data_IF_670224944029
#
_entry.id   IF_670224944029
#
_cell.length_a   1.000
_cell.length_b   1.000
_cell.length_c   1.000
_cell.angle_alpha   90.00
_cell.angle_beta   90.00
_cell.angle_gamma   90.00
#
_symmetry.space_group_name_H-M   'P 1'
#
loop_
_entity.id
_entity.type
_entity.pdbx_description
1 polymer ?
#
# COMPACT_ATOMS: atom_id res chain seq x y z
N UNK A 1 -9.26 -12.51 -24.77
CA UNK A 1 -8.97 -11.30 -23.89
C UNK A 1 -7.54 -10.88 -24.72
N UNK A 2 -8.06 -10.68 -25.90
CA UNK A 2 -6.66 -9.96 -26.81
C UNK A 2 -5.59 -9.44 -25.50
N UNK A 3 -6.00 -8.46 -24.55
CA UNK A 3 -5.00 -7.79 -23.73
C UNK A 3 -4.63 -8.85 -22.48
N UNK A 4 -5.05 -9.82 -22.21
CA UNK A 4 -4.40 -11.02 -21.49
C UNK A 4 -3.63 -12.01 -22.16
N UNK A 5 -3.82 -12.36 -23.70
CA UNK A 5 -3.05 -12.79 -24.31
C UNK A 5 -1.33 -11.74 -24.87
N UNK A 6 -1.55 -10.61 -24.75
CA UNK A 6 -0.71 -9.78 -24.64
C UNK A 6 0.57 -9.86 -23.13
N UNK A 7 -0.68 -9.37 -22.27
CA UNK A 7 0.37 -9.30 -20.83
C UNK A 7 0.99 -10.87 -20.49
N UNK A 8 -0.19 -12.15 -20.79
CA UNK A 8 1.03 -13.37 -21.04
C UNK A 8 2.20 -13.24 -22.03
N UNK A 9 2.20 -13.38 -23.01
CA UNK A 9 3.24 -13.38 -24.71
C UNK A 9 4.13 -12.28 -23.99
N UNK A 10 4.12 -10.67 -23.06
CA UNK A 10 5.16 -10.37 -23.10
C UNK A 10 6.25 -10.90 -21.58
N UNK A 11 5.78 -11.35 -20.94
CA UNK A 11 6.41 -12.35 -19.82
C UNK A 11 7.29 -12.77 -20.54
N UNK A 12 7.31 -13.47 -21.68
CA UNK A 12 8.25 -14.40 -22.30
C UNK A 12 9.12 -13.39 -23.03
N UNK A 13 9.10 -12.12 -22.88
CA UNK A 13 10.32 -11.27 -23.60
C UNK A 13 11.08 -10.52 -22.26
N UNK A 14 10.62 -11.14 -20.85
CA UNK A 14 11.48 -10.40 -19.77
C UNK A 14 12.81 -10.84 -19.50
N UNK A 15 13.75 -10.43 -20.01
CA UNK A 15 14.86 -10.85 -19.59
C UNK A 15 15.61 -10.67 -18.45
N UNK A 16 16.10 -11.33 -17.82
CA UNK A 16 16.37 -10.90 -16.22
C UNK A 16 17.92 -11.84 -16.18
N UNK A 17 19.23 -10.72 -16.26
CA UNK A 17 20.20 -10.89 -16.17
C UNK A 17 20.69 -12.05 -14.57
N UNK A 18 21.37 -13.02 -14.83
CA UNK A 18 21.59 -13.94 -13.75
C UNK A 18 23.21 -13.48 -12.93
N UNK A 19 23.34 -13.41 -11.84
CA UNK A 19 24.72 -12.63 -11.62
C UNK A 19 25.82 -13.75 -11.74
N UNK A 20 27.05 -14.28 -11.96
CA UNK A 20 27.58 -14.13 -11.91
C UNK A 20 28.15 -15.58 -10.33
N UNK A 21 27.79 -14.49 -9.61
CA UNK A 21 27.90 -15.16 -8.26
C UNK A 21 26.75 -14.94 -7.36
N UNK A 22 26.29 -15.73 -6.67
CA UNK A 22 24.94 -16.04 -6.15
C UNK A 22 25.11 -15.13 -4.43
N UNK A 23 25.98 -14.83 -4.16
CA UNK A 23 26.04 -14.42 -2.79
C UNK A 23 27.15 -13.09 -3.04
N UNK A 24 27.17 -12.09 -3.08
CA UNK A 24 27.96 -10.61 -3.36
C UNK A 24 29.23 -11.00 -2.27
N UNK A 25 30.49 -10.83 -2.54
CA UNK A 25 31.32 -10.79 -0.95
C UNK A 25 31.24 -9.35 -0.53
N UNK A 26 30.61 -8.11 -0.66
CA UNK A 26 30.19 -7.29 0.51
C UNK A 26 28.51 -7.26 1.32
N UNK A 27 28.25 -8.95 0.38
CA UNK A 27 27.07 -8.90 1.73
C UNK A 27 27.02 -9.07 2.62
N UNK A 28 26.16 -8.41 3.99
CA UNK A 28 26.51 -9.14 5.24
C UNK A 28 25.40 -9.98 5.66
N UNK A 29 25.74 -11.11 6.51
CA UNK A 29 24.37 -11.85 7.05
C UNK A 29 25.33 -12.34 8.14
N UNK A 30 23.85 -12.00 9.07
CA UNK A 30 23.50 -12.07 10.53
C UNK A 30 23.71 -13.69 11.00
N UNK A 31 23.87 -13.48 12.47
CA UNK A 31 24.08 -15.08 12.76
C UNK A 31 22.92 -15.65 12.52
N UNK A 32 22.87 -16.84 12.63
CA UNK A 32 21.44 -17.98 12.65
C UNK A 32 20.59 -17.44 11.24
N UNK A 33 20.59 -16.80 10.58
CA UNK A 33 20.30 -16.35 9.21
C UNK A 33 20.60 -17.50 8.91
N UNK A 34 19.05 -18.05 7.99
CA UNK A 34 18.89 -19.14 6.61
C UNK A 34 18.80 -19.04 5.55
N UNK A 35 19.83 -18.59 4.53
CA UNK A 35 19.43 -18.50 2.95
C UNK A 35 19.94 -19.89 2.09
N UNK A 36 18.57 -20.00 1.18
CA UNK A 36 18.06 -20.96 0.64
C UNK A 36 19.76 -20.95 -0.48
N UNK A 37 20.26 -22.32 -0.85
CA UNK A 37 21.52 -22.10 -1.49
C UNK A 37 21.25 -21.78 -2.99
N UNK A 38 19.90 -21.46 -3.29
CA UNK A 38 19.25 -20.80 -4.66
C UNK A 38 19.57 -19.64 -4.65
N UNK A 39 19.91 -19.20 -3.42
CA UNK A 39 19.32 -17.02 -2.92
C UNK A 39 20.50 -16.54 -4.03
N UNK A 40 20.11 -15.22 -4.35
CA UNK A 40 20.99 -14.39 -4.79
C UNK A 40 20.80 -13.17 -4.29
N UNK A 41 21.43 -13.03 -3.77
CA UNK A 41 22.08 -11.44 -2.72
C UNK A 41 23.28 -10.66 -3.90
N UNK A 42 22.70 -9.75 -3.66
CA UNK A 42 23.52 -8.42 -4.00
C UNK A 42 24.30 -7.94 -3.29
N UNK A 43 25.11 -6.98 -3.64
CA UNK A 43 26.24 -6.48 -3.34
C UNK A 43 25.38 -5.06 -2.21
N UNK A 44 26.37 -4.91 -1.08
CA UNK A 44 25.79 -4.27 -0.02
C UNK A 44 25.00 -4.63 0.96
N UNK A 45 23.91 -5.85 0.63
CA UNK A 45 22.81 -5.96 1.77
C UNK A 45 23.41 -6.61 2.42
N UNK A 46 22.22 -5.71 3.42
CA UNK A 46 22.10 -6.49 5.06
C UNK A 46 21.23 -6.92 5.38
N UNK A 47 21.62 -8.72 5.85
CA UNK A 47 20.52 -9.15 6.63
C UNK A 47 20.94 -9.58 7.99
N UNK A 48 20.17 -9.35 8.79
CA UNK A 48 19.94 -9.35 10.06
C UNK A 48 19.71 -11.01 11.04
N UNK A 49 20.02 -10.77 11.75
CA UNK A 49 20.07 -12.32 12.57
C UNK A 49 18.15 -12.97 12.67
N UNK A 50 18.24 -14.14 12.40
CA UNK A 50 17.64 -15.12 12.35
C UNK A 50 16.35 -14.82 10.76
N UNK A 51 17.03 -14.11 9.96
CA UNK A 51 16.08 -14.25 8.44
C UNK A 51 16.40 -15.67 8.26
N UNK A 52 14.88 -15.82 7.39
CA UNK A 52 15.11 -16.64 6.67
C UNK A 52 14.51 -16.59 5.14
N UNK A 53 15.58 -17.11 4.40
CA UNK A 53 15.23 -16.90 2.50
C UNK A 53 14.79 -18.02 2.27
N UNK A 54 13.35 -17.70 1.20
CA UNK A 54 13.15 -18.81 0.41
C UNK A 54 14.05 -19.37 -0.56
N UNK A 55 13.54 -20.25 -1.25
CA UNK A 55 14.63 -21.21 -2.93
C UNK A 55 14.32 -19.65 -3.75
N UNK A 56 15.28 -19.48 -4.91
CA UNK A 56 14.68 -18.68 -5.47
C UNK A 56 15.11 -17.01 -5.49
N UNK A 57 14.79 -17.05 -4.30
CA UNK A 57 14.98 -15.18 -4.08
C UNK A 57 16.06 -14.57 -4.49
N UNK A 58 15.93 -13.49 -4.79
CA UNK A 58 15.97 -12.59 -5.43
C UNK A 58 16.71 -11.17 -4.76
N UNK A 59 17.65 -10.97 -3.90
CA UNK A 59 17.63 -9.48 -3.59
C UNK A 59 19.01 -8.59 -4.05
N UNK A 60 18.42 -7.25 -4.79
CA UNK A 60 19.25 -6.47 -5.40
C UNK A 60 20.29 -5.87 -4.50
N UNK A 61 20.39 -4.96 -4.66
CA UNK A 61 22.00 -4.26 -4.24
C UNK A 61 21.04 -3.05 -3.29
N UNK A 62 22.12 -2.71 -2.09
CA UNK A 62 21.97 -1.72 -0.85
C UNK A 62 20.61 -2.16 -0.07
N UNK A 63 19.76 -3.22 0.00
CA UNK A 63 18.91 -3.78 0.62
C UNK A 63 19.03 -3.83 2.19
N UNK A 64 18.22 -3.50 3.23
CA UNK A 64 18.70 -4.16 4.69
C UNK A 64 17.15 -4.80 5.11
N UNK A 65 17.80 -5.92 5.29
CA UNK A 65 16.63 -6.87 6.47
C UNK A 65 16.91 -7.57 7.15
N UNK A 66 15.34 -6.78 8.15
CA UNK A 66 15.34 -6.92 9.74
C UNK A 66 15.53 -8.40 10.01
N UNK A 67 15.71 -8.18 11.83
CA UNK A 67 15.65 -9.78 12.52
C UNK A 67 14.32 -10.39 12.17
N UNK A 68 14.45 -11.08 11.74
CA UNK A 68 13.04 -12.43 12.14
C UNK A 68 12.68 -12.34 11.05
N UNK A 69 12.76 -11.49 9.50
CA UNK A 69 12.29 -11.44 8.48
C UNK A 69 11.97 -12.80 7.89
N UNK A 70 10.74 -13.23 7.58
CA UNK A 70 10.77 -14.55 6.32
C UNK A 70 10.34 -14.17 5.40
N UNK A 71 11.22 -14.91 4.36
CA UNK A 71 11.28 -14.20 3.12
C UNK A 71 11.07 -15.77 2.11
N UNK A 72 9.38 -15.72 1.40
CA UNK A 72 9.13 -17.14 0.70
C UNK A 72 9.57 -17.00 -0.44
N UNK A 73 9.71 -18.41 -1.12
CA UNK A 73 10.12 -18.81 -2.23
C UNK A 73 9.73 -18.35 -3.55
N UNK A 74 11.02 -17.80 -4.66
CA UNK A 74 11.13 -16.61 -5.78
C UNK A 74 10.79 -15.48 -5.55
N UNK A 75 10.74 -15.11 -4.39
CA UNK A 75 10.17 -13.15 -3.99
C UNK A 75 11.43 -12.74 -4.86
N UNK A 76 11.35 -11.25 -5.30
CA UNK A 76 11.96 -10.64 -6.15
C UNK A 76 12.35 -9.01 -5.05
N UNK A 77 13.22 -9.09 -4.52
CA UNK A 77 13.47 -7.87 -4.22
C UNK A 77 14.56 -6.72 -4.86
N UNK A 78 14.23 -5.62 -5.12
CA UNK A 78 14.58 -4.69 -6.05
C UNK A 78 15.86 -3.92 -5.33
N UNK A 79 16.71 -2.96 -5.11
CA UNK A 79 17.49 -2.42 -4.73
C UNK A 79 16.96 -1.40 -3.65
N UNK A 80 17.62 -1.00 -2.89
CA UNK A 80 17.49 -0.28 -1.71
C UNK A 80 16.25 0.09 -1.50
N UNK A 81 15.39 -1.59 -1.06
CA UNK A 81 14.35 -1.64 -0.13
C UNK A 81 14.95 -1.90 1.22
N UNK A 82 13.87 -1.61 2.09
CA UNK A 82 14.08 -2.48 3.55
C UNK A 82 13.28 -2.72 4.13
N UNK A 83 13.24 -3.58 4.10
CA UNK A 83 12.32 -4.96 5.25
C UNK A 83 12.68 -4.72 6.75
N UNK A 84 11.54 -3.93 7.22
CA UNK A 84 12.00 -4.17 9.00
C UNK A 84 11.40 -5.47 9.93
N UNK A 85 12.07 -5.71 11.49
CA UNK A 85 12.15 -6.52 11.45
C UNK A 85 10.13 -7.47 11.85
N UNK A 86 10.64 -8.52 11.53
CA UNK A 86 9.62 -9.34 11.73
C UNK A 86 8.32 -9.81 10.63
N UNK A 87 8.98 -8.82 9.12
CA UNK A 87 8.50 -8.71 8.76
C UNK A 87 7.77 -10.12 7.47
N UNK A 88 6.77 -10.40 7.23
CA UNK A 88 6.53 -12.14 6.80
C UNK A 88 6.34 -11.85 5.39
N UNK A 89 7.04 -12.15 4.19
CA UNK A 89 6.79 -12.17 2.99
C UNK A 89 6.48 -13.45 2.43
N UNK A 90 5.02 -13.19 1.32
CA UNK A 90 5.19 -14.71 0.72
C UNK A 90 5.61 -15.29 -0.64
N UNK A 91 5.13 -16.04 -1.16
CA UNK A 91 6.08 -16.49 -2.37
C UNK A 91 5.50 -15.92 -3.75
N UNK A 92 6.44 -15.91 -4.26
CA UNK A 92 6.38 -15.16 -5.43
C UNK A 92 6.36 -13.60 -6.16
N UNK A 93 6.71 -12.90 -4.59
CA UNK A 93 6.25 -11.93 -4.31
C UNK A 93 7.40 -10.86 -5.09
N UNK A 94 7.05 -9.48 -5.97
CA UNK A 94 7.93 -8.57 -6.22
C UNK A 94 7.82 -7.12 -5.11
N UNK A 95 8.98 -6.77 -4.69
CA UNK A 95 8.98 -4.98 -3.87
C UNK A 95 9.80 -4.63 -5.06
N UNK A 96 9.48 -3.32 -5.46
CA UNK A 96 10.02 -2.47 -6.07
C UNK A 96 11.18 -1.52 -5.21
N UNK A 97 11.88 -0.94 -5.92
CA UNK A 97 13.28 0.02 -4.94
C UNK A 97 12.65 1.08 -4.16
N UNK A 98 13.26 1.75 -3.29
CA UNK A 98 12.66 2.21 -2.45
C UNK A 98 11.99 1.92 -1.57
N UNK A 99 10.98 0.88 -1.46
CA UNK A 99 10.17 0.37 -0.84
C UNK A 99 10.56 0.11 0.58
N UNK A 100 9.46 0.85 1.69
CA UNK A 100 9.68 0.58 2.80
C UNK A 100 8.60 -0.19 4.17
N UNK A 101 8.97 -1.57 3.96
CA UNK A 101 7.57 -2.33 4.48
C UNK A 101 8.08 -2.96 6.15
N UNK A 102 6.88 -2.17 6.85
CA UNK A 102 7.01 -2.12 8.41
C UNK A 102 7.98 -1.29 9.28
N UNK A 103 8.09 -0.01 8.93
CA UNK A 103 8.08 0.90 9.51
C UNK A 103 7.29 1.03 10.92
N UNK A 104 7.42 1.72 11.62
CA UNK A 104 6.41 2.03 12.96
C UNK A 104 5.31 3.26 12.18
N UNK A 105 4.06 2.40 12.30
CA UNK A 105 2.93 3.58 11.95
C UNK A 105 2.99 5.05 12.91
N UNK A 106 2.29 6.27 12.32
CA UNK A 106 1.76 7.13 12.87
C UNK A 106 1.13 6.99 13.84
N UNK A 107 1.46 6.75 15.38
CA UNK A 107 0.35 6.86 16.48
C UNK A 107 0.93 7.71 17.54
N UNK A 108 -0.10 8.74 17.99
CA UNK A 108 0.16 9.36 19.25
C UNK A 108 -1.01 9.58 19.78
N UNK A 109 -0.95 9.74 21.62
CA UNK A 109 -1.93 9.92 22.65
C UNK A 109 -2.04 11.43 23.08
N UNK A 110 -2.33 12.05 22.99
CA UNK A 110 -2.43 13.61 23.53
C UNK A 110 -2.65 13.24 25.12
N UNK A 111 -1.50 14.08 25.83
CA UNK A 111 -2.30 14.19 27.90
C UNK A 111 -3.35 15.35 27.44
N UNK A 112 -3.41 15.73 29.03
CA UNK A 112 -4.55 16.53 29.68
C UNK A 112 -3.69 17.78 29.22
N UNK A 113 -2.54 18.06 28.46
CA UNK A 113 -2.26 19.63 28.12
C UNK A 113 -1.78 20.02 26.69
N UNK A 114 -2.61 18.64 25.97
CA UNK A 114 -2.40 18.44 24.06
C UNK A 114 -0.82 18.07 23.87
N UNK A 115 -0.25 17.58 24.86
CA UNK A 115 1.21 17.37 24.44
C UNK A 115 0.80 15.49 24.11
N UNK A 116 1.58 15.61 22.80
CA UNK A 116 1.62 14.06 22.24
C UNK A 116 2.68 13.25 22.87
N UNK A 117 2.24 11.75 22.76
CA UNK A 117 3.06 11.13 23.70
C UNK A 117 3.08 9.63 22.34
N UNK A 118 3.81 9.45 22.29
CA UNK A 118 4.47 7.87 21.04
C UNK A 118 3.26 7.00 21.28
N UNK A 119 2.41 6.26 20.48
CA UNK A 119 2.22 4.34 20.80
C UNK A 119 3.28 3.92 20.27
N UNK A 120 3.64 3.14 20.63
CA UNK A 120 4.21 1.79 20.17
C UNK A 120 3.49 0.71 19.35
N UNK A 121 4.26 0.69 18.20
CA UNK A 121 3.86 0.44 17.11
C UNK A 121 4.65 -1.42 17.35
N UNK A 122 4.00 -2.00 17.67
CA UNK A 122 4.30 -3.74 18.62
C UNK A 122 4.40 -5.04 17.50
N UNK A 123 2.81 -4.53 16.40
CA UNK A 123 2.44 -5.70 15.33
C UNK A 123 3.82 -5.56 14.11
N UNK A 124 3.69 -6.08 13.38
CA UNK A 124 4.42 -6.54 12.73
C UNK A 124 3.77 -6.34 10.64
N UNK A 125 3.93 -6.69 9.65
CA UNK A 125 3.29 -6.58 8.54
C UNK A 125 3.42 -7.89 7.68
N UNK A 126 2.16 -8.49 6.95
CA UNK A 126 2.20 -9.88 6.34
C UNK A 126 1.37 -9.55 4.97
N UNK A 127 2.57 -10.06 4.18
CA UNK A 127 2.15 -9.88 2.86
C UNK A 127 2.26 -11.87 2.62
N UNK A 128 0.74 -12.20 1.69
CA UNK A 128 0.81 -13.38 1.34
C UNK A 128 1.21 -13.18 -0.24
N UNK A 129 0.89 -14.05 -0.66
CA UNK A 129 1.98 -14.74 -1.96
C UNK A 129 1.54 -14.00 -3.44
N UNK A 130 2.31 -13.61 -4.32
CA UNK A 130 2.24 -13.04 -5.58
C UNK A 130 1.74 -11.36 -5.60
N UNK A 131 1.88 -11.06 -4.23
CA UNK A 131 2.08 -9.85 -3.98
C UNK A 131 2.96 -8.60 -5.32
N UNK A 132 2.77 -7.85 -5.76
CA UNK A 132 3.73 -6.77 -6.17
C UNK A 132 3.64 -5.47 -5.52
N UNK A 133 4.71 -5.28 -5.64
CA UNK A 133 4.57 -3.68 -4.56
C UNK A 133 5.96 -2.77 -5.43
N UNK A 134 5.14 -1.82 -6.08
CA UNK A 134 5.98 -0.79 -6.78
C UNK A 134 6.84 -0.20 -6.06
N UNK A 135 7.40 1.14 -6.76
CA UNK A 135 8.21 1.92 -6.17
C UNK A 135 8.35 2.95 -5.02
N UNK A 136 8.98 3.36 -4.31
CA UNK A 136 8.54 3.95 -3.32
C UNK A 136 7.63 3.49 -2.00
N UNK A 137 7.16 2.21 -2.37
CA UNK A 137 5.66 2.04 -1.30
C UNK A 137 5.93 2.00 -0.01
N UNK A 138 5.05 2.62 1.09
CA UNK A 138 5.37 2.53 2.55
C UNK A 138 4.27 1.81 3.28
N UNK A 139 4.72 0.71 4.12
CA UNK A 139 3.54 0.12 4.70
C UNK A 139 3.96 0.46 5.93
N UNK A 140 3.35 -0.02 7.00
CA UNK A 140 3.38 0.60 8.35
C UNK A 140 3.19 -0.60 9.06
N UNK A 141 4.08 -1.20 10.32
CA UNK A 141 3.20 -2.14 10.55
C UNK A 141 2.23 -1.63 11.76
N UNK A 142 1.64 -3.20 11.80
CA UNK A 142 0.56 -2.61 12.92
C UNK A 142 1.14 -2.23 14.71
N UNK A 143 0.04 -1.68 14.84
CA UNK A 143 0.18 -1.29 16.74
C UNK A 143 0.36 -2.07 17.64
N UNK A 144 -0.85 -2.96 17.43
CA UNK A 144 -0.53 -4.13 18.04
C UNK A 144 -1.23 -5.89 17.08
N UNK A 145 -2.27 -5.55 16.71
CA UNK A 145 -2.06 -6.60 15.47
C UNK A 145 -1.24 -6.29 14.23
N UNK A 146 -1.16 -6.82 13.41
CA UNK A 146 -0.82 -6.90 11.95
C UNK A 146 -1.43 -5.92 10.93
N UNK A 147 -0.57 -5.30 9.90
CA UNK A 147 -0.78 -5.08 8.78
C UNK A 147 -0.85 -5.91 7.71
N UNK A 148 -1.72 -6.53 7.14
CA UNK A 148 -2.49 -7.72 6.48
C UNK A 148 -2.51 -7.55 4.86
N UNK A 149 -1.32 -7.83 3.58
CA UNK A 149 -2.01 -7.91 2.33
C UNK A 149 -2.04 -8.52 2.04
N UNK A 150 -3.28 -9.12 1.34
CA UNK A 150 -3.59 -10.79 0.99
C UNK A 150 -2.79 -11.34 -0.36
N UNK A 151 -3.32 -12.25 -0.29
CA UNK A 151 -2.89 -13.09 -2.08
C UNK A 151 -3.20 -12.35 -3.19
N UNK A 152 -2.42 -11.93 -4.25
CA UNK A 152 -2.54 -11.20 -5.70
C UNK A 152 -2.31 -10.02 -5.40
N UNK A 153 -2.51 -9.22 -4.17
CA UNK A 153 -2.71 -7.65 -4.54
C UNK A 153 -1.32 -7.04 -5.45
N UNK A 154 -1.73 -6.28 -6.19
CA UNK A 154 -0.90 -5.17 -6.69
C UNK A 154 -0.81 -3.80 -6.49
N UNK A 155 -0.10 -3.02 -6.00
CA UNK A 155 0.47 -1.76 -5.77
C UNK A 155 1.03 -1.21 -6.39
N UNK A 156 1.00 -0.11 -6.73
CA UNK A 156 1.48 0.98 -7.66
C UNK A 156 2.87 1.52 -6.85
N UNK A 157 3.70 2.37 -7.50
CA UNK A 157 4.28 4.00 -6.93
C UNK A 157 4.18 4.45 -6.02
N UNK A 158 4.99 4.27 -5.15
CA UNK A 158 4.41 5.71 -4.16
C UNK A 158 2.80 5.68 -3.12
N UNK A 159 2.26 4.50 -3.24
CA UNK A 159 1.40 4.27 -2.13
C UNK A 159 1.97 3.78 -0.80
N UNK A 160 0.87 4.61 -0.47
CA UNK A 160 1.32 4.62 1.32
C UNK A 160 0.02 3.70 2.20
N UNK A 161 0.11 2.61 3.00
CA UNK A 161 -0.86 2.00 3.65
C UNK A 161 -0.16 2.20 5.05
N UNK A 162 -1.54 2.78 6.34
CA UNK A 162 -0.87 3.06 7.50
C UNK A 162 -1.17 1.83 8.22
N UNK A 163 -0.91 2.08 9.22
CA UNK A 163 -1.10 0.88 10.65
C UNK A 163 -2.18 0.03 10.63
N UNK A 164 -2.20 -1.37 10.80
CA UNK A 164 -2.97 -2.09 10.76
C UNK A 164 -4.17 -2.31 9.69
N UNK A 165 -3.92 -1.97 9.13
CA UNK A 165 -4.56 -1.62 7.10
C UNK A 165 -4.90 -3.30 7.06
N UNK A 166 -6.18 -3.76 6.44
CA UNK A 166 -5.89 -5.21 5.73
C UNK A 166 -6.27 -4.43 4.44
N UNK A 167 -5.64 -5.30 3.29
CA UNK A 167 -6.23 -5.57 2.15
C UNK A 167 -6.36 -6.80 1.41
N UNK A 168 -7.45 -6.80 0.91
CA UNK A 168 -7.71 -8.01 0.49
C UNK A 168 -7.21 -8.48 -0.55
N UNK A 169 -7.57 -10.16 -1.13
CA UNK A 169 -6.66 -10.68 -2.32
C UNK A 169 -7.36 -10.36 -4.02
N UNK A 170 -6.17 -10.09 -4.64
CA UNK A 170 -6.51 -9.49 -6.12
C UNK A 170 -7.12 -8.31 -6.07
N UNK A 171 -7.07 -7.11 -5.05
CA UNK A 171 -7.32 -5.71 -5.17
C UNK A 171 -5.65 -5.11 -5.57
N UNK A 172 -6.52 -4.01 -6.44
CA UNK A 172 -5.11 -3.11 -7.31
C UNK A 172 -5.33 -2.06 -6.52
N UNK A 173 -3.77 -1.31 -5.98
CA UNK A 173 -3.91 0.10 -5.93
C UNK A 173 -3.16 0.99 -6.47
N UNK A 174 -3.75 1.96 -7.53
CA UNK A 174 -3.15 2.66 -8.21
C UNK A 174 -2.12 3.64 -7.48
N UNK A 175 -0.73 4.73 -8.23
CA UNK A 175 -0.27 5.12 -7.84
C UNK A 175 -0.33 6.47 -6.79
N UNK A 176 0.21 6.73 -5.69
CA UNK A 176 0.06 8.13 -4.79
C UNK A 176 -1.10 7.39 -4.31
N UNK A 177 -1.98 6.87 -3.99
CA UNK A 177 -2.75 6.39 -3.10
C UNK A 177 -2.33 6.46 -1.77
N UNK A 178 -3.27 6.59 -1.01
CA UNK A 178 -2.66 6.50 0.65
C UNK A 178 -4.10 6.37 1.54
N UNK A 179 -3.84 5.52 2.66
CA UNK A 179 -4.95 4.91 3.37
C UNK A 179 -5.01 5.25 4.81
N UNK A 180 -5.88 5.75 5.49
CA UNK A 180 -5.40 5.95 7.40
C UNK A 180 -5.28 4.82 7.67
N UNK A 181 -4.63 4.27 8.96
CA UNK A 181 -4.63 3.05 10.18
C UNK A 181 -6.33 2.92 10.03
N UNK A 182 -5.67 1.55 10.18
CA UNK A 182 -7.40 0.65 10.42
C UNK A 182 -7.91 0.40 9.64
N UNK A 183 -7.80 0.69 7.94
CA UNK A 183 -8.47 0.71 7.28
C UNK A 183 -8.51 -0.88 6.48
N UNK A 184 -9.82 -0.97 5.97
CA UNK A 184 -10.00 -2.81 5.74
C UNK A 184 -10.69 -2.22 4.18
N UNK A 185 -9.70 -2.61 3.07
CA UNK A 185 -10.21 -2.65 2.12
C UNK A 185 -10.47 -4.45 1.30
N UNK A 186 -11.77 -4.77 0.70
CA UNK A 186 -12.40 -6.08 0.17
C UNK A 186 -11.51 -6.70 -0.83
N UNK A 187 -12.10 -7.65 -1.08
CA UNK A 187 -11.53 -8.48 -2.45
C UNK A 187 -11.46 -8.03 -3.21
N UNK A 188 -10.72 -8.24 -4.42
CA UNK A 188 -11.44 -7.49 -6.16
C UNK A 188 -11.70 -6.45 -6.18
N UNK A 189 -11.19 -5.63 -5.36
CA UNK A 189 -10.96 -3.68 -5.29
C UNK A 189 -10.23 -2.96 -6.15
N UNK A 190 -10.82 -1.89 -6.94
CA UNK A 190 -9.68 -1.16 -7.27
C UNK A 190 -9.54 0.12 -6.91
N UNK A 191 -8.40 1.15 -6.38
CA UNK A 191 -8.26 2.09 -6.10
C UNK A 191 -7.93 3.00 -6.76
N UNK A 192 -8.08 3.72 -7.74
CA UNK A 192 -7.25 4.53 -8.82
C UNK A 192 -6.77 5.46 -8.27
N UNK A 193 -5.89 6.01 -9.04
CA UNK A 193 -4.65 6.85 -8.50
C UNK A 193 -4.55 8.25 -7.53
N UNK A 194 -4.05 8.28 -6.71
CA UNK A 194 -4.58 9.69 -5.92
C UNK A 194 -5.57 9.45 -5.14
N UNK A 195 -6.21 8.78 -4.40
CA UNK A 195 -7.32 8.38 -3.77
C UNK A 195 -6.24 7.95 -2.30
N UNK A 196 -7.27 9.82 -1.56
CA UNK A 196 -7.01 9.45 0.10
C UNK A 196 -8.45 8.81 0.77
N UNK A 197 -7.59 7.61 1.84
CA UNK A 197 -8.56 7.24 2.53
C UNK A 197 -8.49 7.65 3.57
N UNK A 198 -9.62 7.78 4.66
CA UNK A 198 -9.76 8.17 5.79
C UNK A 198 -10.64 9.32 6.77
N UNK A 199 -11.00 8.99 7.92
CA UNK A 199 -12.26 9.67 8.61
C UNK A 199 -11.74 9.75 10.13
N UNK A 200 -12.89 9.43 10.59
CA UNK A 200 -13.25 9.85 12.22
C UNK A 200 -12.61 8.07 13.06
N UNK A 201 -12.44 7.21 11.88
CA UNK A 201 -12.07 6.12 11.89
C UNK A 201 -11.88 5.16 11.25
N UNK A 202 -11.74 3.90 11.49
CA UNK A 202 -11.36 2.60 10.49
C UNK A 202 -12.56 2.50 9.55
N UNK A 203 -12.09 2.62 8.26
CA UNK A 203 -13.09 2.82 6.82
C UNK A 203 -12.70 0.87 6.61
N UNK A 204 -14.13 0.80 6.38
CA UNK A 204 -14.18 -0.84 5.60
C UNK A 204 -14.76 -0.56 4.35
N UNK A 205 -14.04 -1.00 3.14
CA UNK A 205 -14.84 -1.76 1.77
C UNK A 205 -15.92 -2.90 1.72
N UNK A 206 -16.74 -3.27 1.29
CA UNK A 206 -16.36 -4.57 0.62
C UNK A 206 -15.83 -4.60 -0.76
N UNK A 207 -16.30 -6.23 -1.15
CA UNK A 207 -15.28 -6.66 -2.12
C UNK A 207 -16.30 -6.37 -3.62
N UNK A 208 -15.41 -5.83 -4.17
CA UNK A 208 -15.44 -5.48 -5.57
C UNK A 208 -16.17 -3.92 -6.18
N UNK A 209 -15.32 -2.87 -5.08
CA UNK A 209 -15.21 -1.78 -4.69
C UNK A 209 -14.21 -0.92 -5.90
N UNK A 210 -14.91 -0.07 -7.39
CA UNK A 210 -14.07 0.53 -7.50
C UNK A 210 -14.44 2.61 -7.21
N UNK A 211 -12.76 2.76 -7.05
CA UNK A 211 -12.88 4.42 -6.85
C UNK A 211 -12.30 5.01 -7.39
N UNK A 212 -12.50 5.93 -8.19
CA UNK A 212 -11.85 6.64 -9.47
C UNK A 212 -11.14 7.44 -8.78
N UNK A 213 -10.01 8.27 -9.52
CA UNK A 213 -9.13 8.41 -9.51
C UNK A 213 -9.00 9.73 -8.72
N UNK A 214 -8.65 9.95 -7.24
CA UNK A 214 -8.71 11.80 -6.81
C UNK A 214 -9.74 11.54 -5.71
N UNK A 215 -10.26 10.59 -5.73
CA UNK A 215 -11.32 10.78 -4.67
C UNK A 215 -11.19 10.67 -3.10
N UNK A 216 -11.37 11.46 -2.03
CA UNK A 216 -11.38 11.44 -0.36
C UNK A 216 -12.75 10.48 -0.26
N UNK A 217 -12.12 9.30 0.12
CA UNK A 217 -13.03 8.61 0.69
C UNK A 217 -13.15 9.06 2.30
N UNK A 218 -14.08 8.94 3.00
CA UNK A 218 -14.37 9.72 4.15
C UNK A 218 -15.01 8.28 5.11
N UNK A 219 -15.99 7.38 4.44
CA UNK A 219 -16.83 6.84 4.89
C UNK A 219 -16.85 5.32 4.83
N UNK A 220 -16.99 4.16 5.19
CA UNK A 220 -17.17 2.99 4.96
C UNK A 220 -18.39 2.32 3.58
N UNK A 221 -18.11 1.82 2.47
CA UNK A 221 -18.77 1.38 1.48
C UNK A 221 -19.01 -0.05 1.44
N UNK A 222 -20.60 -0.29 1.47
CA UNK A 222 -21.19 -2.07 2.18
C UNK A 222 -21.51 -2.50 0.82
N UNK A 223 -21.63 -1.47 -0.18
CA UNK A 223 -22.42 -2.08 -1.36
C UNK A 223 -21.34 -1.73 -2.65
N UNK A 224 -21.21 -3.20 -3.43
CA UNK A 224 -20.11 -2.87 -4.18
C UNK A 224 -20.79 -2.37 -5.55
N UNK A 225 -19.98 -1.43 -6.47
CA UNK A 225 -19.92 -0.50 -7.18
C UNK A 225 -18.84 0.75 -7.34
N UNK A 226 -19.15 1.34 -8.19
CA UNK A 226 -18.10 2.39 -8.66
C UNK A 226 -18.11 3.65 -7.67
N UNK A 227 -17.52 4.41 -6.73
CA UNK A 227 -17.20 5.23 -6.23
C UNK A 227 -16.41 7.06 -6.88
N UNK A 228 -16.62 7.72 -6.65
CA UNK A 228 -16.55 9.07 -7.28
C UNK A 228 -16.19 9.72 -6.23
N UNK A 229 -15.31 11.01 -5.92
CA UNK A 229 -15.70 12.49 -5.18
C UNK A 229 -14.77 13.67 -5.56
N UNK A 230 -14.65 14.48 -5.34
CA UNK A 230 -14.61 15.56 -6.09
C UNK A 230 -15.61 16.67 -7.42
N UNK A 231 -14.86 17.16 -7.76
CA UNK A 231 -15.42 17.96 -9.15
C UNK A 231 -14.49 17.71 -10.66
N UNK A 232 -15.60 17.25 -10.98
CA UNK A 232 -15.11 17.16 -12.76
C UNK A 232 -14.19 18.40 -13.04
N UNK A 233 -12.96 17.95 -13.87
CA UNK A 233 -12.43 19.71 -14.67
C UNK A 233 -13.32 20.59 -15.46
N UNK A 234 -12.72 21.53 -15.31
CA UNK A 234 -13.47 22.32 -16.03
C UNK A 234 -12.23 23.62 -16.67
N UNK A 235 -12.52 24.72 -17.13
CA UNK A 235 -11.46 25.88 -17.66
C UNK A 235 -11.56 26.44 -16.36
N UNK A 236 -10.64 26.85 -15.92
CA UNK A 236 -10.11 27.40 -14.61
C UNK A 236 -11.39 28.55 -14.38
N UNK A 237 -11.77 30.20 -14.76
CA UNK A 237 -12.75 30.72 -14.72
C UNK A 237 -13.91 30.33 -14.12
N UNK A 238 -14.29 28.92 -15.06
CA UNK A 238 -15.87 28.10 -14.78
C UNK A 238 -15.60 27.55 -13.40
N UNK A 239 -14.66 27.10 -13.45
CA UNK A 239 -14.19 26.05 -12.04
C UNK A 239 -14.18 27.16 -10.78
N UNK A 240 -13.56 28.61 -11.07
CA UNK A 240 -13.67 29.35 -9.70
C UNK A 240 -15.30 29.43 -9.30
N UNK A 241 -15.69 30.06 -10.48
CA UNK A 241 -17.06 30.00 -10.00
C UNK A 241 -17.81 29.32 -9.34
N UNK A 242 -18.09 27.98 -10.20
CA UNK A 242 -18.34 26.93 -9.18
C UNK A 242 -18.04 26.58 -7.86
N UNK A 243 -16.84 26.36 -7.74
CA UNK A 243 -16.08 26.50 -6.39
C UNK A 243 -16.90 27.40 -5.10
N UNK A 244 -16.65 28.72 -5.89
CA UNK A 244 -17.75 29.99 -4.72
C UNK A 244 -19.27 29.68 -4.59
N UNK A 245 -19.80 29.42 -5.86
CA UNK A 245 -21.37 28.74 -5.72
C UNK A 245 -21.75 27.62 -4.78
N UNK A 246 -20.65 26.96 -4.76
CA UNK A 246 -20.87 25.54 -3.66
C UNK A 246 -20.25 26.02 -2.42
N UNK A 247 -19.64 26.94 -2.19
CA UNK A 247 -19.43 27.64 -0.61
C UNK A 247 -20.83 28.03 -0.65
N UNK A 248 -21.56 28.35 -0.94
CA UNK A 248 -23.08 29.64 -0.72
C UNK A 248 -24.08 28.77 -0.81
N UNK A 249 -23.80 27.14 -1.05
CA UNK A 249 -24.88 26.00 -1.51
C UNK A 249 -26.05 26.08 0.08
N UNK A 250 -25.17 25.92 0.93
CA UNK A 250 -26.25 26.03 2.16
C UNK A 250 -27.21 27.35 2.19
N UNK A 251 -26.50 28.72 1.87
CA UNK A 251 -27.29 30.08 2.64
C UNK A 251 -28.47 29.64 0.91
N UNK A 252 -28.26 29.08 -0.13
CA UNK A 252 -28.82 29.15 -0.79
C UNK A 252 -30.13 28.16 -0.81
N UNK A 253 -30.05 27.05 -0.44
CA UNK A 253 -31.22 26.24 0.51
C UNK A 253 -31.91 26.56 1.20
N UNK A 254 -31.28 27.34 2.72
CA UNK A 254 -31.71 27.91 3.41
C UNK A 254 -33.37 28.75 2.71
N UNK A 255 -33.08 30.05 1.36
CA UNK A 255 -33.35 30.63 1.01
C UNK A 255 -34.86 30.49 -0.22
N UNK A 256 -34.47 28.82 -0.61
CA UNK A 256 -35.35 28.08 -1.38
C UNK A 256 -36.37 27.44 -0.47
N UNK A 257 -35.89 26.83 1.10
CA UNK A 257 -36.81 26.56 1.80
C UNK A 257 -38.14 27.67 2.53
N UNK A 258 -37.46 28.63 2.90
CA UNK A 258 -37.90 29.46 3.69
C UNK A 258 -38.86 30.14 2.41
N UNK A 259 -39.42 29.91 1.10
CA UNK A 259 -40.02 30.64 0.41
C UNK A 259 -41.73 30.49 0.69
N UNK A 260 -42.28 31.18 1.01
CA UNK A 260 -43.62 30.13 1.36
C UNK A 260 -44.20 29.80 0.17
N UNK A 261 -44.69 28.71 0.62
CA UNK A 261 -45.34 28.14 -0.70
C UNK A 261 -46.43 28.82 -1.55
N UNK A 262 -46.60 29.35 -2.76
CA UNK A 262 -47.55 30.06 -3.41
C UNK A 262 -48.82 29.07 -3.28
N UNK A 263 -49.99 29.59 -2.86
CA UNK A 263 -50.93 29.58 -3.01
C UNK A 263 -51.77 29.42 -4.19
N UNK A 264 -51.62 27.96 -5.35
CA UNK A 264 -52.53 28.09 -6.17
C UNK A 264 -53.92 27.89 -5.81
#
# INVERSE_FOLDING_TARGET
NPYLAYAVASQLFEHRPVPAQKIHPSAIIGNNANVHNSAIIGAHVVIEDGVEIGEGVSISHNCSIGRGVKIGDRARISSNVVLYPDVLLGNDCEINSGSVIGSPGFGFAPDEHGKFHPIAQLGAVVIGNKVRLGAGVTIDRGALGNTVIEDGVKVDDQVHIGHNCHVGEDTIICGCAGMAGGTVIGKNCVIAGGVGIGGKGPITFCDSVTVTAMSAIRKSIDIPGTYSSGTAQSEHGKWLRNALSFNRLGELTKKILSRPKSKG
#
